data_IF_743688650875
#
_entry.id   IF_743688650875
#
_cell.length_a   1.000
_cell.length_b   1.000
_cell.length_c   1.000
_cell.angle_alpha   90.00
_cell.angle_beta   90.00
_cell.angle_gamma   90.00
#
_symmetry.space_group_name_H-M   'P 1'
#
loop_
_entity.id
_entity.type
_entity.pdbx_description
1 polymer ?
#
# COMPACT_ATOMS: atom_id res chain seq x y z
N UNK A 1 11.72 10.25 1.01
CA UNK A 1 10.94 9.24 1.65
C UNK A 1 9.67 10.08 1.71
N UNK A 2 9.54 11.43 2.52
CA UNK A 2 8.16 11.92 2.74
C UNK A 2 7.17 11.79 1.65
N UNK A 3 8.07 13.02 0.52
CA UNK A 3 7.29 13.40 -0.47
C UNK A 3 6.29 12.07 -1.25
N UNK A 4 7.35 10.86 -0.72
CA UNK A 4 6.46 9.68 -1.96
C UNK A 4 5.55 9.22 -0.96
N UNK A 5 5.62 9.13 0.50
CA UNK A 5 4.26 8.79 1.29
C UNK A 5 3.37 9.46 1.24
N UNK A 6 3.54 10.83 1.34
CA UNK A 6 1.96 11.91 0.90
C UNK A 6 1.71 11.14 -0.83
N UNK A 7 2.33 11.09 -1.60
CA UNK A 7 1.50 10.40 -2.98
C UNK A 7 1.45 9.07 -2.62
N UNK A 8 1.96 8.03 -1.64
CA UNK A 8 1.12 7.21 -1.87
C UNK A 8 -0.30 7.43 -0.89
N UNK A 9 0.09 7.93 0.07
CA UNK A 9 -1.44 8.35 0.79
C UNK A 9 -2.73 8.92 0.06
N UNK A 10 -2.22 9.77 -0.93
CA UNK A 10 -3.10 10.31 -1.80
C UNK A 10 -3.47 9.35 -2.82
N UNK A 11 -2.60 8.42 -3.58
CA UNK A 11 -3.00 7.40 -4.96
C UNK A 11 -3.86 6.45 -3.96
N UNK A 12 -3.37 5.85 -2.49
CA UNK A 12 -4.71 5.11 -1.55
C UNK A 12 -6.15 5.82 -1.34
N UNK A 13 -6.24 7.24 -1.31
CA UNK A 13 -7.50 7.53 -0.97
C UNK A 13 -8.13 7.56 -2.81
N UNK A 14 -7.85 8.19 -3.41
CA UNK A 14 -7.86 7.92 -4.84
C UNK A 14 -8.15 6.45 -5.12
N UNK A 15 -7.43 5.52 -5.06
CA UNK A 15 -7.78 4.05 -5.26
C UNK A 15 -9.04 3.38 -4.50
N UNK A 16 -9.13 3.86 -3.12
CA UNK A 16 -10.01 3.55 -2.35
C UNK A 16 -11.67 4.47 -2.96
N UNK A 17 -11.45 5.42 -3.23
CA UNK A 17 -12.54 6.66 -3.53
C UNK A 17 -13.55 5.98 -5.20
N UNK A 18 -12.63 5.81 -6.35
CA UNK A 18 -12.20 5.16 -7.65
C UNK A 18 -13.38 3.33 -7.26
N UNK A 19 -12.25 2.54 -6.26
CA UNK A 19 -13.02 1.39 -5.94
C UNK A 19 -14.66 1.64 -5.38
N UNK A 20 -15.00 2.46 -4.46
CA UNK A 20 -16.25 2.72 -4.18
C UNK A 20 -16.90 3.54 -5.16
N UNK A 21 -17.01 4.24 -6.04
CA UNK A 21 -17.19 4.60 -7.57
C UNK A 21 -17.68 3.30 -8.55
N UNK A 22 -17.01 2.87 -8.49
CA UNK A 22 -17.04 1.22 -9.36
C UNK A 22 -18.34 -0.11 -8.89
N UNK A 23 -17.90 0.44 -7.89
CA UNK A 23 -19.06 -0.67 -6.62
C UNK A 23 -20.32 -0.28 -6.76
N UNK A 24 -20.37 1.30 -6.90
CA UNK A 24 -21.59 1.89 -6.96
C UNK A 24 -22.22 1.70 -8.37
N UNK A 25 -21.65 2.17 -9.58
CA UNK A 25 -21.47 1.65 -10.88
C UNK A 25 -22.15 -0.04 -11.16
N UNK A 26 -21.57 -0.64 -10.57
CA UNK A 26 -21.56 -2.43 -10.97
C UNK A 26 -22.76 -2.49 -10.08
N UNK A 27 -23.07 -2.19 -8.86
CA UNK A 27 -24.85 -2.32 -8.12
C UNK A 27 -25.52 -2.11 -8.87
N UNK A 28 -25.80 -1.92 -10.75
CA UNK A 28 -27.00 -2.03 -11.01
C UNK A 28 -27.17 -2.62 -12.57
N UNK A 29 -26.22 -3.49 -12.53
CA UNK A 29 -25.85 -3.94 -13.72
C UNK A 29 -25.62 -5.68 -13.83
N UNK A 30 -24.42 -6.06 -12.50
CA UNK A 30 -23.85 -7.25 -12.09
C UNK A 30 -23.59 -7.26 -11.21
N UNK A 31 -23.37 -8.93 -10.36
CA UNK A 31 -23.56 -9.50 -8.93
C UNK A 31 -22.02 -8.96 -8.33
N UNK A 32 -22.20 -8.22 -7.01
CA UNK A 32 -21.52 -7.95 -5.99
C UNK A 32 -20.38 -8.68 -6.11
N UNK A 33 -20.51 -10.15 -6.35
CA UNK A 33 -19.03 -11.43 -5.98
C UNK A 33 -18.02 -10.83 -7.08
N UNK A 34 -18.53 -10.38 -8.23
CA UNK A 34 -17.34 -10.31 -8.56
C UNK A 34 -16.33 -8.77 -8.52
N UNK A 35 -16.77 -7.76 -7.89
CA UNK A 35 -16.22 -6.60 -7.55
C UNK A 35 -15.40 -7.11 -5.98
N UNK A 36 -16.03 -8.54 -4.86
CA UNK A 36 -15.58 -9.28 -3.36
C UNK A 36 -14.14 -9.55 -4.74
N UNK A 37 -14.33 -10.62 -5.81
CA UNK A 37 -13.17 -11.18 -6.08
C UNK A 37 -11.90 -10.50 -6.53
N UNK A 38 -11.92 -9.19 -7.23
CA UNK A 38 -11.38 -8.41 -7.28
C UNK A 38 -10.81 -8.02 -6.96
N UNK A 39 -11.02 -7.44 -5.27
CA UNK A 39 -10.54 -6.88 -3.98
C UNK A 39 -9.79 -7.70 -3.30
N UNK A 40 -10.31 -9.19 -2.68
CA UNK A 40 -9.87 -10.11 -2.06
C UNK A 40 -8.59 -10.45 -2.21
N UNK A 41 -8.21 -11.29 -3.21
CA UNK A 41 -7.01 -11.56 -3.41
C UNK A 41 -5.68 -10.88 -3.40
N UNK A 42 -5.81 -9.55 -3.97
CA UNK A 42 -4.91 -8.45 -4.42
C UNK A 42 -4.60 -7.30 -2.63
N UNK A 43 -5.60 -7.11 -2.30
CA UNK A 43 -6.29 -6.82 -0.62
C UNK A 43 -5.44 -7.44 0.56
N UNK A 44 -5.09 -8.48 0.56
CA UNK A 44 -4.59 -9.59 1.10
C UNK A 44 -2.60 -9.17 1.38
N UNK A 45 -2.23 -8.62 0.40
CA UNK A 45 -1.09 -8.48 0.06
C UNK A 45 -0.68 -6.87 0.21
N UNK A 46 -1.77 -6.17 -0.35
CA UNK A 46 -1.49 -4.55 -0.11
C UNK A 46 -1.66 -3.92 1.24
N UNK A 47 -2.80 -4.39 1.90
CA UNK A 47 -2.76 -3.99 3.28
C UNK A 47 -1.70 -4.00 4.27
N UNK A 48 -0.98 -5.65 4.40
CA UNK A 48 0.11 -5.35 5.31
C UNK A 48 1.16 -4.91 4.75
N UNK A 49 1.42 -4.60 3.14
CA UNK A 49 2.42 -3.83 2.85
C UNK A 49 2.31 -2.45 3.55
N UNK A 50 1.10 -1.62 3.82
CA UNK A 50 0.36 -0.42 3.92
C UNK A 50 0.94 -0.19 5.64
N UNK A 51 0.37 -0.99 5.93
CA UNK A 51 0.51 -1.57 7.64
C UNK A 51 2.48 -1.00 7.66
N UNK A 52 3.09 -1.97 6.84
CA UNK A 52 4.58 -1.85 7.22
C UNK A 52 5.05 -0.87 7.07
N UNK A 53 4.41 -0.42 5.69
CA UNK A 53 4.79 1.22 5.10
C UNK A 53 4.81 2.43 6.24
N UNK A 54 3.98 2.41 6.51
CA UNK A 54 3.29 3.58 7.71
C UNK A 54 4.00 3.13 8.75
N UNK A 55 4.22 2.08 9.39
CA UNK A 55 5.44 2.10 10.34
C UNK A 55 6.91 2.20 10.20
N UNK A 56 7.35 2.25 9.31
CA UNK A 56 8.44 2.76 8.94
C UNK A 56 8.67 4.60 8.26
N UNK A 57 7.28 4.93 8.24
CA UNK A 57 7.52 5.78 8.05
C UNK A 57 7.41 7.31 9.16
N UNK A 58 6.55 6.48 9.98
CA UNK A 58 6.46 6.81 11.66
C UNK A 58 7.90 7.09 12.09
N UNK A 59 8.57 5.82 11.85
CA UNK A 59 9.66 5.43 12.83
C UNK A 59 10.43 6.53 11.75
N UNK A 60 10.73 6.98 10.34
CA UNK A 60 11.50 8.27 9.86
C UNK A 60 11.17 9.78 10.85
N UNK A 61 9.46 9.91 10.64
CA UNK A 61 9.58 10.54 11.50
C UNK A 61 10.41 11.07 13.10
N UNK A 62 9.97 9.92 13.81
CA UNK A 62 10.14 9.62 15.08
C UNK A 62 11.89 10.07 15.18
N UNK A 63 12.80 9.66 14.26
CA UNK A 63 13.89 9.81 14.46
C UNK A 63 14.38 11.26 13.81
N UNK A 64 13.53 12.20 12.72
CA UNK A 64 13.43 13.32 11.87
C UNK A 64 13.74 13.96 13.47
N UNK A 65 12.85 14.12 14.45
CA UNK A 65 12.33 14.79 15.66
C UNK A 65 13.53 14.85 16.33
N UNK A 66 13.74 13.55 16.95
CA UNK A 66 15.13 12.99 18.44
C UNK A 66 16.01 13.79 17.21
N UNK A 67 16.43 14.03 16.11
CA UNK A 67 17.65 14.26 15.26
C UNK A 67 17.55 16.14 15.87
N UNK A 68 16.33 17.08 15.48
CA UNK A 68 15.85 18.16 15.59
C UNK A 68 16.25 18.57 16.79
N UNK A 69 16.24 17.76 18.02
CA UNK A 69 15.88 17.91 19.49
C UNK A 69 17.38 18.05 19.75
N UNK A 70 18.29 17.48 18.82
CA UNK A 70 19.88 17.77 18.81
C UNK A 70 19.93 16.08 19.16
N UNK A 71 19.64 15.19 19.19
CA UNK A 71 19.59 13.23 19.44
C UNK A 71 20.39 13.09 18.17
N UNK A 72 21.15 11.66 19.07
CA UNK A 72 22.11 11.10 17.71
C UNK A 72 21.12 10.68 16.36
N UNK A 73 21.63 10.57 15.48
CA UNK A 73 21.03 9.97 14.09
C UNK A 73 20.80 8.30 14.32
N UNK A 74 20.03 7.54 13.63
CA UNK A 74 19.80 6.34 13.67
C UNK A 74 21.05 5.43 13.48
N UNK A 75 21.25 4.43 14.90
CA UNK A 75 21.97 3.54 14.30
C UNK A 75 22.24 2.99 12.86
N UNK A 76 23.12 2.27 12.65
CA UNK A 76 23.68 1.87 11.77
C UNK A 76 22.86 -0.05 11.63
N UNK A 77 22.23 -0.55 12.54
CA UNK A 77 21.30 -1.49 12.95
C UNK A 77 19.99 -1.22 12.44
N UNK A 78 19.26 -0.05 13.31
CA UNK A 78 18.07 1.01 12.74
C UNK A 78 17.87 0.84 11.29
N UNK A 79 19.25 1.12 10.56
CA UNK A 79 18.81 1.44 8.99
C UNK A 79 18.83 0.08 8.34
N UNK A 80 19.30 -0.95 8.51
CA UNK A 80 19.57 -2.54 8.42
C UNK A 80 17.99 -3.11 8.64
N UNK A 81 17.44 -2.68 9.60
CA UNK A 81 16.35 -2.63 9.64
C UNK A 81 14.98 -2.02 9.07
N UNK A 82 14.88 -1.30 8.88
CA UNK A 82 14.00 -0.30 8.09
C UNK A 82 14.39 -0.60 6.75
N UNK A 83 15.82 -0.79 6.38
CA UNK A 83 15.88 -1.82 4.81
C UNK A 83 14.98 -2.88 4.43
N UNK A 84 15.66 -3.74 5.51
CA UNK A 84 15.33 -5.31 5.60
C UNK A 84 13.30 -4.54 5.01
N UNK A 85 12.93 -4.03 6.08
CA UNK A 85 11.16 -4.00 5.85
C UNK A 85 10.58 -3.32 4.87
N UNK A 86 11.78 -2.44 4.40
CA UNK A 86 11.35 -1.78 2.87
C UNK A 86 11.52 -2.54 2.27
N UNK A 87 12.47 -3.33 1.75
CA UNK A 87 12.55 -4.65 1.26
C UNK A 87 11.24 -5.98 1.00
N UNK A 88 11.04 -6.00 2.32
CA UNK A 88 9.56 -6.53 2.23
C UNK A 88 8.41 -5.90 1.50
N UNK A 89 8.43 -4.51 1.36
CA UNK A 89 6.81 -3.71 1.18
C UNK A 89 7.16 -3.80 -0.13
N UNK A 90 8.21 -3.91 -0.50
CA UNK A 90 8.10 -3.82 -2.13
C UNK A 90 7.94 -5.12 -2.79
N UNK A 91 8.49 -6.40 -1.85
CA UNK A 91 7.81 -7.82 -2.31
C UNK A 91 6.27 -8.18 -2.53
N UNK A 92 5.68 -7.44 -1.30
CA UNK A 92 4.73 -7.30 -1.22
C UNK A 92 3.76 -7.03 -2.15
N UNK A 93 4.02 -5.72 -2.44
CA UNK A 93 3.78 -5.39 -3.70
C UNK A 93 4.14 -5.50 -5.19
N UNK A 94 4.61 -6.06 -5.19
CA UNK A 94 5.05 -6.73 -6.61
C UNK A 94 4.17 -7.92 -6.31
N UNK A 95 3.98 -8.43 -5.25
CA UNK A 95 2.84 -9.85 -5.38
C UNK A 95 1.49 -9.30 -5.52
N UNK A 96 1.08 -8.23 -5.06
CA UNK A 96 -0.12 -7.76 -4.99
C UNK A 96 -0.73 -6.94 -6.79
N UNK A 97 0.60 -6.39 -7.34
CA UNK A 97 0.56 -6.11 -8.71
C UNK A 97 0.41 -7.59 -9.75
N UNK A 98 1.18 -8.33 -9.23
CA UNK A 98 1.04 -9.79 -10.24
C UNK A 98 -0.48 -10.22 -9.87
N UNK A 99 -1.09 -10.19 -8.85
CA UNK A 99 -2.00 -11.01 -8.21
C UNK A 99 -3.29 -10.30 -9.14
N UNK A 100 -3.36 -8.69 -9.21
CA UNK A 100 -3.63 -7.55 -9.77
C UNK A 100 -4.16 -8.23 -11.53
N UNK A 101 -2.31 -8.08 -11.67
CA UNK A 101 -2.56 -8.75 -13.57
C UNK A 101 -2.92 -9.54 -14.21
N UNK A 102 -2.79 -10.59 -13.15
CA UNK A 102 -3.34 -11.93 -13.99
C UNK A 102 -5.20 -12.12 -13.13
N UNK A 103 -5.78 -11.47 -12.54
CA UNK A 103 -6.87 -11.76 -11.69
C UNK A 103 -7.59 -10.69 -12.40
N UNK A 104 -7.58 -9.23 -12.85
CA UNK A 104 -8.38 -8.28 -13.18
C UNK A 104 -8.70 -7.96 -14.99
N UNK A 105 -7.78 -8.73 -15.78
CA UNK A 105 -8.07 -9.14 -17.27
C UNK A 105 -8.82 -9.97 -17.23
N UNK A 106 -9.27 -10.90 -16.10
CA UNK A 106 -10.56 -11.99 -16.49
C UNK A 106 -11.95 -11.48 -16.68
N UNK A 107 -11.78 -10.06 -15.65
CA UNK A 107 -13.17 -9.27 -15.86
C UNK A 107 -13.14 -7.51 -16.47
N UNK A 108 -11.92 -7.09 -16.98
CA UNK A 108 -11.95 -6.24 -18.24
C UNK A 108 -12.59 -6.57 -19.08
N UNK A 109 -12.80 -7.89 -19.50
CA UNK A 109 -13.04 -8.49 -21.02
C UNK A 109 -14.30 -9.03 -21.25
N UNK A 110 -15.48 -9.18 -20.40
CA UNK A 110 -16.81 -9.44 -21.01
C UNK A 110 -17.50 -8.02 -20.58
#
# INVERSE_FOLDING_TARGET
MFTMEISTMYVLFMNGFVLGASLYGIGTSSTFFSAFIRIIPHGIFEIPAMILGGVIGLYSIQVFVRFLKGGKLLEIKDFKLVLKLLSLVVILLICAGIVEAYITPYFIKQ
#
